data_IF_584294148186
#
_entry.id   IF_584294148186
#
_cell.length_a   1.000
_cell.length_b   1.000
_cell.length_c   1.000
_cell.angle_alpha   90.00
_cell.angle_beta   90.00
_cell.angle_gamma   90.00
#
_symmetry.space_group_name_H-M   'P 1'
#
loop_
_entity.id
_entity.type
_entity.pdbx_description
1 polymer ?
#
# COMPACT_ATOMS: atom_id res chain seq x y z
N UNK A 1 -61.97 -32.28 38.69
CA UNK A 1 -62.98 -32.36 37.37
C UNK A 1 -62.60 -32.45 36.23
N UNK A 2 -62.46 -33.55 35.97
CA UNK A 2 -62.81 -34.25 34.48
C UNK A 2 -62.86 -33.50 33.10
N UNK A 3 -62.11 -33.78 32.42
CA UNK A 3 -62.18 -35.80 31.58
C UNK A 3 -61.71 -35.18 30.68
N UNK A 4 -60.92 -36.47 30.10
CA UNK A 4 -60.90 -37.49 28.65
C UNK A 4 -60.80 -37.00 27.44
N UNK A 5 -59.35 -37.72 27.23
CA UNK A 5 -60.04 -38.96 25.91
C UNK A 5 -60.11 -38.50 24.79
N UNK A 6 -59.44 -38.60 23.53
CA UNK A 6 -58.72 -39.72 23.23
C UNK A 6 -58.09 -39.74 21.64
N UNK A 7 -57.51 -40.68 21.38
CA UNK A 7 -57.06 -41.23 19.93
C UNK A 7 -57.08 -41.10 19.14
N UNK A 8 -55.86 -41.54 18.14
CA UNK A 8 -56.06 -42.21 17.12
C UNK A 8 -55.03 -41.55 15.82
N UNK A 9 -53.72 -42.16 15.98
CA UNK A 9 -53.07 -42.18 14.66
C UNK A 9 -53.71 -42.88 13.56
N UNK A 10 -53.23 -42.53 11.76
CA UNK A 10 -52.16 -42.94 11.72
C UNK A 10 -51.26 -42.13 10.45
N UNK A 11 -49.53 -42.58 11.08
CA UNK A 11 -49.14 -42.20 9.57
C UNK A 11 -49.42 -42.03 8.03
N UNK A 12 -49.19 -41.16 7.74
CA UNK A 12 -49.19 -41.44 6.01
C UNK A 12 -47.67 -40.47 5.57
N UNK A 13 -46.55 -41.49 5.04
CA UNK A 13 -45.52 -40.90 4.79
C UNK A 13 -46.29 -40.13 2.98
N UNK A 14 -45.50 -38.80 2.95
CA UNK A 14 -45.99 -38.00 2.13
C UNK A 14 -44.47 -38.57 1.21
N UNK A 15 -44.61 -39.29 -0.01
CA UNK A 15 -43.70 -38.98 -1.24
C UNK A 15 -42.88 -37.63 -1.26
N UNK A 16 -41.27 -37.57 -1.28
CA UNK A 16 -40.96 -36.49 -1.70
C UNK A 16 -41.11 -36.21 -3.85
N UNK A 17 -41.90 -35.71 -4.25
CA UNK A 17 -42.38 -35.53 -5.23
C UNK A 17 -41.32 -34.54 -5.59
N UNK A 18 -40.04 -34.65 -6.38
CA UNK A 18 -39.03 -33.98 -7.17
C UNK A 18 -39.67 -32.63 -8.04
N UNK A 19 -39.73 -31.44 -6.89
CA UNK A 19 -39.97 -30.03 -7.70
C UNK A 19 -38.49 -29.76 -8.39
N UNK A 20 -38.91 -30.43 -9.85
CA UNK A 20 -37.82 -29.68 -11.07
C UNK A 20 -38.61 -27.93 -10.41
N UNK A 21 -37.43 -27.31 -10.78
CA UNK A 21 -37.90 -25.79 -10.82
C UNK A 21 -37.97 -25.11 -11.84
N UNK A 22 -38.87 -25.08 -12.76
CA UNK A 22 -38.87 -24.73 -14.68
C UNK A 22 -38.65 -23.19 -14.34
N UNK A 23 -37.25 -23.18 -14.39
CA UNK A 23 -36.67 -21.62 -15.01
C UNK A 23 -37.85 -21.16 -15.63
N UNK A 24 -38.28 -19.88 -15.77
CA UNK A 24 -39.62 -19.63 -16.62
C UNK A 24 -38.34 -19.12 -18.08
N UNK A 25 -38.94 -19.63 -19.33
CA UNK A 25 -38.56 -18.98 -20.65
C UNK A 25 -38.53 -17.77 -20.48
N UNK A 26 -37.53 -16.67 -20.25
CA UNK A 26 -38.17 -15.68 -20.54
C UNK A 26 -38.23 -15.23 -22.22
N UNK A 27 -39.14 -14.83 -22.51
CA UNK A 27 -39.79 -14.54 -24.03
C UNK A 27 -38.94 -13.55 -24.46
N UNK A 28 -38.48 -13.58 -25.63
CA UNK A 28 -36.77 -12.84 -26.13
C UNK A 28 -37.74 -11.49 -26.42
N UNK A 29 -36.84 -10.65 -25.67
CA UNK A 29 -36.73 -8.90 -25.55
C UNK A 29 -35.30 -8.96 -26.11
N UNK A 30 -35.54 -9.14 -28.03
CA UNK A 30 -34.44 -9.18 -28.83
C UNK A 30 -33.61 -7.83 -29.11
N UNK A 31 -34.35 -7.15 -28.03
CA UNK A 31 -33.22 -5.77 -28.08
C UNK A 31 -32.20 -5.02 -27.40
N UNK A 32 -32.14 -5.97 -26.32
CA UNK A 32 -31.00 -5.62 -25.39
C UNK A 32 -29.56 -6.51 -25.25
N UNK A 33 -29.38 -7.59 -26.15
CA UNK A 33 -28.46 -8.22 -25.97
C UNK A 33 -27.44 -7.87 -27.13
N UNK A 34 -25.94 -7.67 -26.32
CA UNK A 34 -24.96 -7.03 -27.22
C UNK A 34 -24.21 -8.43 -27.84
N UNK A 35 -24.34 -9.08 -28.96
CA UNK A 35 -23.90 -9.85 -30.11
C UNK A 35 -22.52 -10.74 -30.02
N UNK A 36 -22.18 -10.27 -29.44
CA UNK A 36 -20.50 -10.48 -29.40
C UNK A 36 -20.49 -11.18 -28.22
N UNK A 37 -20.97 -10.38 -26.74
CA UNK A 37 -21.03 -11.20 -24.95
C UNK A 37 -22.07 -12.64 -25.40
N UNK A 38 -22.68 -11.95 -26.07
CA UNK A 38 -23.83 -13.83 -26.09
C UNK A 38 -23.06 -15.05 -27.07
N UNK A 39 -22.08 -14.57 -27.98
CA UNK A 39 -21.56 -15.38 -28.65
C UNK A 39 -19.98 -15.99 -27.83
N UNK A 40 -19.24 -14.93 -26.97
CA UNK A 40 -18.47 -15.09 -25.85
C UNK A 40 -19.05 -16.13 -25.02
N UNK A 41 -20.53 -15.92 -24.34
CA UNK A 41 -21.31 -16.92 -23.38
C UNK A 41 -21.22 -18.38 -24.15
N UNK A 42 -21.49 -18.72 -26.07
CA UNK A 42 -22.32 -19.72 -26.92
C UNK A 42 -20.48 -20.37 -26.95
N UNK A 43 -19.44 -19.80 -26.78
CA UNK A 43 -18.01 -20.05 -26.71
C UNK A 43 -17.85 -21.14 -25.62
N UNK A 44 -17.83 -20.09 -24.24
CA UNK A 44 -17.95 -20.71 -22.90
C UNK A 44 -18.35 -21.79 -22.59
N UNK A 45 -19.82 -21.96 -22.92
CA UNK A 45 -20.67 -23.36 -22.78
C UNK A 45 -20.28 -24.37 -23.49
N UNK A 46 -19.82 -24.08 -24.72
CA UNK A 46 -20.08 -25.25 -25.53
C UNK A 46 -18.38 -25.99 -25.09
N UNK A 47 -17.57 -25.28 -24.99
CA UNK A 47 -15.80 -25.87 -23.95
C UNK A 47 -16.19 -26.03 -23.02
N UNK A 48 -17.47 -26.10 -21.71
CA UNK A 48 -17.47 -26.33 -20.46
C UNK A 48 -18.20 -27.89 -20.84
N UNK A 49 -18.86 -27.84 -22.19
CA UNK A 49 -19.87 -29.09 -22.17
C UNK A 49 -19.12 -30.28 -22.87
N UNK A 50 -17.67 -30.10 -23.58
CA UNK A 50 -16.91 -30.73 -24.12
C UNK A 50 -15.66 -31.06 -23.46
N UNK A 51 -15.64 -32.54 -23.21
CA UNK A 51 -14.51 -32.82 -22.53
C UNK A 51 -13.35 -32.44 -23.05
N UNK A 52 -13.25 -32.49 -23.56
CA UNK A 52 -11.98 -32.57 -24.92
C UNK A 52 -11.86 -30.99 -25.54
N UNK A 53 -10.33 -30.80 -25.38
CA UNK A 53 -10.18 -29.56 -26.36
C UNK A 53 -10.19 -29.42 -27.87
N UNK A 54 -11.01 -28.51 -28.31
CA UNK A 54 -11.50 -27.85 -29.99
C UNK A 54 -10.42 -27.32 -30.27
N UNK A 55 -10.53 -27.29 -31.83
CA UNK A 55 -9.76 -26.51 -32.76
C UNK A 55 -10.22 -25.24 -32.86
N UNK A 56 -9.77 -24.44 -33.23
CA UNK A 56 -10.86 -23.00 -34.03
C UNK A 56 -11.73 -23.43 -34.77
N UNK A 57 -11.80 -24.69 -36.24
CA UNK A 57 -12.16 -25.22 -36.54
C UNK A 57 -13.76 -25.69 -36.41
N UNK A 58 -13.31 -26.59 -35.35
CA UNK A 58 -14.47 -27.55 -34.09
C UNK A 58 -15.37 -26.06 -33.91
N UNK A 59 -14.72 -25.62 -33.13
CA UNK A 59 -15.77 -23.93 -32.87
C UNK A 59 -16.22 -23.49 -33.55
N UNK A 60 -15.54 -23.17 -34.35
CA UNK A 60 -16.31 -22.38 -36.03
C UNK A 60 -17.31 -22.89 -36.13
N UNK A 61 -17.42 -23.99 -36.29
CA UNK A 61 -18.73 -25.36 -36.69
C UNK A 61 -19.74 -25.33 -35.82
N UNK A 62 -19.96 -25.03 -34.61
CA UNK A 62 -20.76 -25.22 -33.88
C UNK A 62 -21.28 -23.95 -33.32
N UNK A 63 -20.69 -22.88 -33.84
CA UNK A 63 -20.74 -21.33 -33.20
C UNK A 63 -21.24 -20.65 -34.36
N UNK A 64 -22.24 -19.66 -34.38
CA UNK A 64 -22.82 -18.98 -35.63
C UNK A 64 -22.07 -17.78 -35.54
N UNK A 65 -20.96 -17.80 -35.93
CA UNK A 65 -20.59 -16.20 -35.78
C UNK A 65 -19.26 -16.39 -36.93
N UNK A 66 -18.96 -15.12 -37.70
CA UNK A 66 -17.53 -15.36 -38.72
C UNK A 66 -16.15 -16.25 -37.97
N UNK A 67 -15.37 -16.79 -38.67
CA UNK A 67 -14.62 -17.09 -38.24
C UNK A 67 -13.12 -16.48 -37.81
N UNK A 68 -13.39 -14.92 -38.03
CA UNK A 68 -12.50 -14.18 -37.51
C UNK A 68 -12.68 -13.25 -36.81
N UNK A 69 -14.41 -13.59 -36.21
CA UNK A 69 -14.68 -13.20 -34.72
C UNK A 69 -14.73 -13.72 -33.56
N UNK A 70 -14.85 -15.34 -34.15
CA UNK A 70 -14.49 -16.62 -33.08
C UNK A 70 -13.01 -16.53 -32.18
N UNK A 71 -11.78 -16.02 -33.37
CA UNK A 71 -10.65 -16.24 -33.09
C UNK A 71 -10.73 -14.59 -32.03
N UNK A 72 -10.69 -14.11 -32.57
CA UNK A 72 -10.95 -12.59 -32.16
C UNK A 72 -11.71 -12.92 -30.27
N UNK A 73 -12.54 -13.60 -30.48
CA UNK A 73 -13.14 -13.80 -29.00
C UNK A 73 -12.68 -14.81 -28.37
N UNK A 74 -11.85 -15.49 -29.11
CA UNK A 74 -11.53 -17.02 -28.56
C UNK A 74 -10.43 -16.26 -27.89
N UNK A 75 -9.18 -15.17 -28.39
CA UNK A 75 -7.97 -14.35 -28.06
C UNK A 75 -8.41 -13.75 -26.69
N UNK A 76 -9.60 -13.33 -27.15
CA UNK A 76 -10.20 -12.29 -25.52
C UNK A 76 -10.47 -13.29 -24.66
N UNK A 77 -10.62 -14.46 -24.65
CA UNK A 77 -11.19 -15.38 -23.34
C UNK A 77 -10.03 -16.05 -23.36
N UNK A 78 -8.99 -16.34 -23.51
CA UNK A 78 -7.59 -16.73 -23.61
C UNK A 78 -7.05 -15.37 -22.75
N UNK A 79 -7.03 -14.40 -23.17
CA UNK A 79 -6.04 -13.11 -22.93
C UNK A 79 -6.85 -12.93 -21.42
N UNK A 80 -8.20 -13.27 -21.01
CA UNK A 80 -8.67 -12.65 -19.47
C UNK A 80 -9.00 -14.48 -19.04
N UNK A 81 -8.05 -15.67 -19.33
CA UNK A 81 -8.14 -16.90 -18.86
C UNK A 81 -9.30 -17.41 -18.48
N UNK A 82 -10.22 -17.36 -19.07
CA UNK A 82 -11.44 -18.39 -19.46
C UNK A 82 -11.39 -19.41 -20.11
N UNK A 83 -10.61 -19.07 -21.37
CA UNK A 83 -9.87 -20.47 -21.91
C UNK A 83 -8.65 -20.32 -22.00
N UNK A 84 -8.23 -21.46 -22.42
CA UNK A 84 -6.26 -22.19 -22.73
C UNK A 84 -6.39 -22.51 -23.61
N UNK A 85 -5.61 -22.26 -24.16
CA UNK A 85 -4.90 -22.57 -25.82
C UNK A 85 -3.62 -23.34 -25.45
N UNK A 86 -3.95 -24.97 -25.88
CA UNK A 86 -1.97 -25.48 -25.69
C UNK A 86 -1.58 -25.50 -26.54
N UNK A 87 -0.21 -25.80 -26.63
CA UNK A 87 0.72 -26.04 -27.34
C UNK A 87 0.15 -26.49 -28.67
N UNK A 88 -0.34 -27.20 -28.94
CA UNK A 88 -1.26 -27.52 -29.78
C UNK A 88 -2.17 -27.33 -30.71
N UNK A 89 -2.24 -25.80 -30.25
CA UNK A 89 -3.28 -24.88 -30.87
C UNK A 89 -4.63 -25.09 -30.49
N UNK A 90 -5.29 -26.17 -29.77
CA UNK A 90 -6.67 -26.44 -29.21
C UNK A 90 -7.11 -26.23 -28.55
N UNK A 91 -8.40 -25.38 -27.99
CA UNK A 91 -8.80 -24.30 -27.00
C UNK A 91 -9.97 -25.12 -26.35
N UNK A 92 -9.46 -25.10 -24.97
CA UNK A 92 -10.30 -25.60 -23.75
C UNK A 92 -10.88 -24.77 -22.68
N UNK A 93 -11.87 -24.77 -21.68
CA UNK A 93 -12.58 -24.08 -20.74
C UNK A 93 -11.53 -24.31 -19.91
N UNK A 94 -11.08 -22.66 -19.11
CA UNK A 94 -10.04 -22.98 -18.29
C UNK A 94 -10.30 -23.58 -17.04
N UNK A 95 -9.87 -24.56 -16.40
CA UNK A 95 -10.32 -25.52 -15.06
C UNK A 95 -10.25 -24.31 -13.88
N UNK A 96 -9.35 -23.29 -13.96
CA UNK A 96 -9.62 -22.49 -13.10
C UNK A 96 -9.17 -20.81 -13.81
N UNK A 97 -9.59 -19.58 -12.93
CA UNK A 97 -9.51 -18.48 -13.71
C UNK A 97 -8.16 -18.28 -13.68
N UNK A 98 -7.63 -17.78 -14.39
CA UNK A 98 -6.18 -17.16 -14.10
C UNK A 98 -5.98 -16.17 -13.60
N UNK A 99 -5.00 -16.52 -12.07
CA UNK A 99 -4.24 -15.93 -10.75
C UNK A 99 -4.07 -14.30 -11.76
N UNK A 100 -4.73 -12.95 -10.96
CA UNK A 100 -4.19 -12.08 -11.31
C UNK A 100 -3.02 -12.03 -11.16
N UNK A 101 -2.34 -11.47 -11.38
CA UNK A 101 -0.31 -11.55 -11.41
C UNK A 101 -0.10 -10.04 -11.05
N UNK A 102 0.46 -9.89 -9.77
CA UNK A 102 0.86 -8.03 -9.58
C UNK A 102 2.48 -8.24 -9.44
N UNK A 103 2.80 -7.23 -9.81
CA UNK A 103 4.51 -7.16 -10.09
C UNK A 103 4.44 -5.81 -8.86
N UNK A 104 5.72 -6.32 -7.95
CA UNK A 104 5.91 -5.37 -6.70
C UNK A 104 7.27 -4.95 -6.90
N UNK A 105 8.00 -3.72 -7.22
CA UNK A 105 9.41 -3.27 -7.33
C UNK A 105 9.23 -2.80 -5.54
N UNK A 106 9.55 -3.51 -4.72
CA UNK A 106 10.03 -2.83 -3.52
C UNK A 106 11.23 -1.89 -3.07
N UNK A 107 10.85 -0.91 -2.16
CA UNK A 107 12.04 0.19 -2.24
C UNK A 107 13.65 -0.15 -1.75
N UNK A 108 13.36 -1.13 -0.81
CA UNK A 108 14.73 -1.97 -0.67
C UNK A 108 14.37 -3.14 0.88
N UNK A 109 15.23 -3.99 0.80
CA UNK A 109 14.76 -5.18 1.74
C UNK A 109 15.47 -4.58 2.88
N UNK A 110 16.31 -3.78 2.62
CA UNK A 110 17.23 -3.30 3.77
C UNK A 110 16.58 -2.16 4.63
N UNK A 111 15.39 -1.55 4.48
CA UNK A 111 14.77 -0.67 4.77
C UNK A 111 13.85 -1.27 5.85
N UNK A 112 13.54 -0.86 7.07
CA UNK A 112 12.85 -1.94 8.13
C UNK A 112 11.12 -1.54 7.36
N UNK A 113 10.47 -0.18 6.72
CA UNK A 113 9.42 0.06 6.69
C UNK A 113 9.45 -0.36 5.13
N UNK A 114 9.95 -0.96 4.27
CA UNK A 114 9.66 -1.44 3.02
C UNK A 114 9.59 -2.86 3.21
N UNK A 115 10.22 -3.31 4.05
CA UNK A 115 10.34 -4.82 4.98
C UNK A 115 9.04 -4.80 5.13
N UNK A 116 8.56 -4.25 6.39
CA UNK A 116 6.85 -4.24 6.90
C UNK A 116 6.35 -4.32 5.53
N UNK A 117 6.09 -3.66 4.77
CA UNK A 117 5.26 -3.41 3.69
C UNK A 117 5.16 -4.63 2.60
N UNK A 118 6.13 -5.02 2.68
CA UNK A 118 6.94 -6.18 1.40
C UNK A 118 5.91 -7.38 2.03
N UNK A 119 6.22 -7.70 3.52
CA UNK A 119 5.84 -8.81 4.19
C UNK A 119 4.09 -8.31 3.91
N UNK A 120 3.21 -7.36 4.60
CA UNK A 120 2.29 -7.39 4.73
C UNK A 120 1.92 -7.85 3.13
N UNK A 121 2.25 -7.32 1.43
CA UNK A 121 1.66 -7.59 0.72
C UNK A 121 1.92 -8.95 0.00
N UNK A 122 3.06 -9.46 0.56
CA UNK A 122 3.23 -11.32 0.12
C UNK A 122 1.76 -12.20 0.69
N UNK A 123 1.64 -11.47 1.95
CA UNK A 123 0.69 -12.05 3.11
C UNK A 123 -0.58 -11.78 2.08
N UNK A 124 -1.23 -10.62 2.48
CA UNK A 124 -2.49 -10.29 1.58
C UNK A 124 -2.34 -10.86 0.45
N UNK A 125 -1.55 -10.93 -0.73
CA UNK A 125 -1.63 -11.46 -1.82
C UNK A 125 -1.73 -13.02 -2.00
N UNK A 126 -1.47 -13.76 -1.44
CA UNK A 126 -1.55 -15.23 -0.83
C UNK A 126 -3.38 -15.43 -0.55
N UNK A 127 -3.54 -14.48 0.43
CA UNK A 127 -5.13 -14.71 1.10
C UNK A 127 -6.01 -14.24 0.13
N UNK A 128 -4.99 -13.11 -0.74
CA UNK A 128 -7.00 -13.11 -2.03
C UNK A 128 -6.14 -13.75 -3.04
N UNK A 129 -5.58 -14.90 -3.54
CA UNK A 129 -5.56 -15.63 -4.61
C UNK A 129 -4.57 -14.56 -5.51
N UNK A 130 -3.90 -13.66 -5.16
CA UNK A 130 -2.75 -13.10 -6.47
C UNK A 130 -1.47 -13.90 -6.52
N UNK A 131 -0.81 -13.84 -7.25
CA UNK A 131 0.52 -14.22 -7.61
C UNK A 131 0.97 -12.89 -7.92
N UNK A 132 2.35 -12.70 -7.00
CA UNK A 132 3.04 -11.56 -6.85
C UNK A 132 4.34 -11.77 -7.10
N UNK A 133 4.82 -11.23 -8.31
CA UNK A 133 6.26 -11.13 -8.16
C UNK A 133 6.91 -10.02 -7.30
N UNK A 134 7.90 -10.44 -6.60
CA UNK A 134 8.60 -8.69 -6.37
C UNK A 134 10.11 -8.95 -6.16
N UNK A 135 10.16 -7.68 -7.19
CA UNK A 135 11.90 -7.45 -6.98
C UNK A 135 12.08 -6.11 -6.26
N UNK A 136 13.79 -6.27 -5.69
CA UNK A 136 14.15 -5.32 -4.99
C UNK A 136 14.41 -4.07 -5.83
N UNK A 137 14.45 -2.87 -5.43
CA UNK A 137 15.05 -1.60 -6.21
C UNK A 137 16.53 -1.13 -5.80
N UNK A 138 16.69 -2.15 -4.59
CA UNK A 138 17.57 -2.08 -3.30
C UNK A 138 18.13 -0.58 -3.16
N UNK A 139 17.34 0.36 -3.18
CA UNK A 139 17.06 2.16 -2.75
C UNK A 139 17.91 2.63 -3.74
N UNK A 140 18.15 2.24 -5.26
CA UNK A 140 18.66 2.88 -6.36
C UNK A 140 18.15 2.87 -7.86
N UNK A 141 17.81 4.30 -8.45
CA UNK A 141 16.93 4.45 -9.14
C UNK A 141 17.28 4.04 -10.34
N UNK A 142 18.37 3.27 -11.01
CA UNK A 142 19.06 3.09 -11.91
C UNK A 142 18.38 1.20 -11.76
N UNK A 143 18.19 0.43 -10.71
CA UNK A 143 17.57 -0.73 -10.24
C UNK A 143 16.18 -0.63 -10.91
N UNK A 144 15.81 0.24 -9.89
CA UNK A 144 13.92 0.51 -9.93
C UNK A 144 13.81 0.81 -11.77
N UNK A 145 14.18 1.67 -12.63
CA UNK A 145 14.16 1.47 -13.93
C UNK A 145 14.05 0.08 -14.97
N UNK A 146 14.90 -0.55 -14.18
CA UNK A 146 15.24 -2.01 -14.81
C UNK A 146 14.40 -2.48 -14.21
N UNK A 147 14.00 -3.17 -13.01
CA UNK A 147 12.86 -3.69 -12.28
C UNK A 147 11.50 -3.00 -13.12
N UNK A 148 11.30 -1.77 -13.81
CA UNK A 148 10.05 -1.64 -14.07
C UNK A 148 10.08 -2.43 -15.53
N UNK A 149 11.26 -2.69 -16.29
CA UNK A 149 11.27 -3.10 -17.48
C UNK A 149 10.86 -4.51 -17.30
N UNK A 150 11.81 -4.86 -16.42
CA UNK A 150 11.46 -6.55 -16.08
C UNK A 150 10.00 -7.13 -15.89
N UNK A 151 9.08 -5.92 -15.19
CA UNK A 151 8.10 -6.38 -14.54
C UNK A 151 7.41 -6.25 -16.05
N UNK A 152 7.29 -5.01 -16.72
CA UNK A 152 6.51 -5.24 -18.65
C UNK A 152 6.65 -6.60 -19.08
N UNK A 153 8.29 -7.21 -19.55
CA UNK A 153 8.34 -8.21 -19.78
C UNK A 153 7.86 -9.35 -19.05
N UNK A 154 7.84 -9.36 -17.85
CA UNK A 154 7.04 -10.49 -17.09
C UNK A 154 5.39 -10.56 -17.23
N UNK A 155 5.12 -9.11 -18.11
CA UNK A 155 3.21 -8.98 -18.48
C UNK A 155 2.46 -9.31 -16.89
N UNK A 156 2.96 -9.12 -16.03
CA UNK A 156 2.19 -8.77 -14.51
C UNK A 156 0.56 -7.87 -14.98
N UNK A 157 -0.27 -7.84 -14.50
CA UNK A 157 -1.53 -7.75 -15.21
C UNK A 157 -1.76 -5.94 -14.55
N UNK A 158 -0.62 -5.70 -12.57
CA UNK A 158 -1.37 -4.62 -12.85
C UNK A 158 0.50 -4.35 -11.60
N UNK A 159 1.26 -3.02 -12.09
CA UNK A 159 2.55 -3.26 -11.13
C UNK A 159 2.33 -2.39 -10.06
N UNK A 160 2.84 -2.12 -8.82
CA UNK A 160 2.97 -2.15 -7.47
C UNK A 160 4.33 -1.62 -7.70
N UNK A 161 4.68 0.30 -7.48
CA UNK A 161 6.11 0.68 -7.74
C UNK A 161 6.07 1.65 -6.28
N UNK A 162 7.59 1.16 -5.82
CA UNK A 162 7.49 1.64 -4.31
C UNK A 162 9.06 1.90 -4.41
N UNK A 163 9.66 3.20 -4.86
CA UNK A 163 10.74 3.39 -4.90
C UNK A 163 10.89 4.97 -4.94
N UNK A 164 11.82 5.65 -4.29
CA UNK A 164 11.69 7.41 -3.97
C UNK A 164 12.69 8.37 -3.81
N UNK A 165 13.30 8.06 -5.75
CA UNK A 165 13.84 8.84 -6.65
C UNK A 165 12.56 9.65 -7.61
N UNK A 166 12.69 10.90 -7.37
CA UNK A 166 11.77 11.47 -7.70
C UNK A 166 12.48 11.40 -9.38
N UNK A 167 13.27 11.82 -9.78
CA UNK A 167 14.29 11.71 -11.15
C UNK A 167 13.88 11.19 -12.04
N UNK A 168 13.51 9.45 -11.79
CA UNK A 168 12.94 8.25 -12.27
C UNK A 168 11.57 8.14 -12.75
N UNK A 169 10.74 8.68 -12.13
CA UNK A 169 9.13 8.46 -11.42
C UNK A 169 8.66 8.69 -13.17
N UNK A 170 9.10 9.42 -13.75
CA UNK A 170 8.18 9.61 -14.85
C UNK A 170 8.92 8.45 -16.08
N UNK A 171 10.33 8.35 -16.09
CA UNK A 171 10.97 6.94 -17.31
C UNK A 171 9.92 5.57 -16.55
N UNK A 172 9.80 5.24 -15.21
CA UNK A 172 9.16 4.43 -14.65
C UNK A 172 7.60 3.98 -15.35
N UNK A 173 6.99 5.02 -14.94
CA UNK A 173 5.64 5.69 -15.47
C UNK A 173 5.36 5.47 -17.05
N UNK A 174 6.16 6.02 -17.78
CA UNK A 174 6.00 5.97 -19.14
C UNK A 174 6.59 4.10 -19.45
N UNK A 175 7.40 3.84 -19.42
CA UNK A 175 7.48 2.24 -19.55
C UNK A 175 6.53 1.66 -19.71
N UNK A 176 5.85 1.48 -17.89
CA UNK A 176 4.35 0.47 -17.79
C UNK A 176 3.07 0.90 -18.43
N UNK A 177 3.02 2.72 -18.51
CA UNK A 177 1.81 2.91 -19.22
C UNK A 177 1.87 2.82 -20.67
N UNK A 178 2.69 2.42 -21.99
CA UNK A 178 3.24 2.28 -22.80
C UNK A 178 3.00 0.72 -23.17
N UNK A 179 3.70 -0.02 -22.23
CA UNK A 179 2.68 -1.46 -22.10
C UNK A 179 1.43 -1.56 -21.96
N UNK A 180 0.35 -0.56 -21.59
CA UNK A 180 -1.12 -0.59 -21.17
C UNK A 180 -1.37 -1.10 -19.70
N UNK A 181 -0.28 -1.10 -19.03
CA UNK A 181 -0.07 -2.06 -17.38
C UNK A 181 -0.89 -0.91 -16.42
N UNK A 182 -1.67 -0.68 -16.04
CA UNK A 182 -1.93 0.05 -14.48
C UNK A 182 -0.98 0.04 -13.62
N UNK A 183 -0.37 1.43 -12.95
CA UNK A 183 0.36 1.76 -11.57
C UNK A 183 -0.01 1.76 -10.47
N UNK A 184 0.25 1.91 -10.13
CA UNK A 184 -0.29 2.41 -8.32
C UNK A 184 1.16 2.41 -7.86
N UNK A 185 1.44 3.52 -7.62
CA UNK A 185 2.75 4.51 -6.77
C UNK A 185 2.21 4.31 -5.02
N UNK A 186 3.39 3.67 -4.68
CA UNK A 186 3.59 4.32 -2.91
C UNK A 186 4.20 5.13 -2.95
N UNK A 187 4.14 5.56 -1.95
CA UNK A 187 4.37 6.75 -1.35
C UNK A 187 4.96 7.93 -1.51
N UNK A 188 5.47 7.90 -3.18
CA UNK A 188 5.94 9.08 -3.87
C UNK A 188 4.50 8.72 -4.96
N UNK A 189 4.03 10.06 -5.60
CA UNK A 189 3.09 10.23 -7.12
C UNK A 189 4.35 10.22 -8.05
N UNK A 190 3.78 8.99 -9.16
CA UNK A 190 4.11 8.70 -10.27
C UNK A 190 3.36 9.15 -10.92
N UNK A 191 3.39 10.08 -12.01
CA UNK A 191 3.03 10.38 -13.73
C UNK A 191 2.13 9.43 -14.04
N UNK A 192 0.50 9.28 -14.30
CA UNK A 192 -0.62 8.50 -14.88
C UNK A 192 -0.80 7.35 -13.80
N UNK A 193 -0.47 7.07 -12.62
CA UNK A 193 -0.54 6.04 -11.56
C UNK A 193 -1.65 6.43 -10.76
N UNK A 194 -2.11 5.76 -9.65
CA UNK A 194 -2.91 5.96 -8.74
C UNK A 194 -1.56 5.68 -7.17
N UNK A 195 -2.03 7.18 -6.68
CA UNK A 195 -1.10 7.32 -5.81
C UNK A 195 -1.82 6.54 -3.95
N UNK A 196 -1.14 5.49 -3.58
CA UNK A 196 -1.20 4.72 -2.46
C UNK A 196 -0.34 5.14 -1.30
N UNK A 197 -0.48 5.90 0.02
CA UNK A 197 0.14 6.45 0.62
C UNK A 197 -0.25 7.58 2.33
N UNK A 198 0.97 8.09 2.28
CA UNK A 198 0.96 8.93 3.52
C UNK A 198 0.54 9.96 3.02
N UNK A 199 -0.59 11.11 3.68
CA UNK A 199 -0.44 12.34 3.62
C UNK A 199 0.59 12.92 3.85
N UNK A 200 1.67 13.08 3.85
CA UNK A 200 2.83 13.97 3.42
C UNK A 200 3.06 15.15 4.94
N UNK A 201 1.91 16.32 4.16
CA UNK A 201 1.90 17.34 4.97
C UNK A 201 1.11 17.08 6.23
N UNK A 202 0.24 16.18 6.33
CA UNK A 202 -0.80 15.84 7.67
C UNK A 202 0.23 15.36 8.64
N UNK A 203 1.26 14.23 8.45
CA UNK A 203 1.76 13.53 9.16
C UNK A 203 2.60 14.82 9.50
N UNK A 204 3.32 15.33 8.72
CA UNK A 204 4.26 16.18 9.25
C UNK A 204 3.48 17.17 10.13
N UNK A 205 3.22 17.78 10.18
CA UNK A 205 2.06 18.91 10.84
C UNK A 205 2.00 18.35 12.22
N UNK A 206 1.30 17.22 12.02
CA UNK A 206 1.10 15.94 13.55
C UNK A 206 2.45 15.96 14.17
N UNK A 207 3.34 15.39 13.35
CA UNK A 207 4.30 15.56 14.15
C UNK A 207 5.08 16.95 15.07
N UNK A 208 5.45 18.15 13.89
CA UNK A 208 5.23 19.25 14.27
C UNK A 208 4.49 20.02 15.72
N UNK A 209 3.17 19.53 16.10
CA UNK A 209 2.17 19.75 16.84
C UNK A 209 2.93 19.42 18.06
N UNK A 210 2.89 18.26 17.57
CA UNK A 210 3.89 17.24 18.95
C UNK A 210 5.27 17.25 19.90
N UNK A 211 5.82 18.28 18.71
CA UNK A 211 7.14 18.58 19.46
C UNK A 211 7.08 19.84 20.03
N UNK A 212 6.15 20.73 19.54
CA UNK A 212 5.80 22.31 19.60
C UNK A 212 5.24 21.73 21.44
N UNK A 213 4.22 20.35 21.80
CA UNK A 213 3.73 20.33 22.85
C UNK A 213 4.19 19.97 24.19
N UNK A 214 5.72 19.39 23.26
CA UNK A 214 6.41 18.79 24.25
C UNK A 214 7.41 19.93 24.88
N UNK A 215 8.06 20.75 23.67
CA UNK A 215 8.35 22.25 24.12
C UNK A 215 8.06 23.16 25.39
N UNK A 216 6.82 23.08 24.93
CA UNK A 216 5.77 24.14 26.03
C UNK A 216 5.68 23.41 27.28
N UNK A 217 5.27 22.26 27.63
CA UNK A 217 5.31 21.52 28.59
C UNK A 217 6.49 21.28 29.40
N UNK A 218 7.83 21.16 28.60
CA UNK A 218 9.22 20.70 29.28
C UNK A 218 10.34 21.63 29.28
N UNK A 219 10.45 22.59 28.06
CA UNK A 219 11.28 23.58 27.83
C UNK A 219 10.27 25.21 28.07
N UNK A 220 9.30 25.25 28.66
CA UNK A 220 8.54 26.73 28.53
C UNK A 220 8.79 27.50 27.67
N UNK A 221 8.10 26.68 26.31
CA UNK A 221 7.69 27.19 25.19
C UNK A 221 9.84 27.66 24.77
N UNK A 222 10.61 27.63 25.47
CA UNK A 222 12.42 28.05 24.82
C UNK A 222 12.65 26.64 23.65
N UNK A 223 12.38 27.23 22.48
CA UNK A 223 12.88 27.06 21.53
C UNK A 223 14.19 27.63 20.61
N UNK A 224 14.94 27.10 20.51
CA UNK A 224 16.23 28.04 19.69
C UNK A 224 16.50 27.46 18.41
N UNK A 225 16.13 26.33 18.00
CA UNK A 225 15.93 26.10 16.69
C UNK A 225 15.09 24.69 16.00
N UNK A 226 14.92 25.01 14.79
CA UNK A 226 13.90 23.56 14.61
C UNK A 226 14.95 22.88 12.90
N UNK A 227 15.69 21.87 13.42
CA UNK A 227 15.95 20.70 12.13
C UNK A 227 14.80 20.20 11.14
N UNK A 228 14.75 20.05 10.26
CA UNK A 228 14.28 19.06 9.11
C UNK A 228 15.43 18.37 8.45
N UNK A 229 14.88 16.99 8.88
CA UNK A 229 15.59 16.66 8.37
C UNK A 229 14.89 15.74 7.19
N UNK A 230 15.53 16.39 5.75
CA UNK A 230 14.41 16.09 4.72
C UNK A 230 14.95 14.97 3.74
N UNK A 231 14.30 14.97 2.67
CA UNK A 231 14.31 13.42 2.08
C UNK A 231 14.08 13.63 0.42
N UNK A 232 14.97 14.94 0.03
CA UNK A 232 15.07 15.93 -1.30
C UNK A 232 15.04 15.42 -2.35
N UNK A 233 15.61 14.11 -3.02
CA UNK A 233 15.55 13.50 -3.82
C UNK A 233 14.08 12.44 -4.02
N UNK A 234 13.06 12.61 -3.35
CA UNK A 234 11.70 12.01 -3.53
C UNK A 234 10.87 13.01 -3.42
N UNK A 235 11.35 14.78 -3.97
CA UNK A 235 10.78 15.64 -4.50
C UNK A 235 9.70 16.56 -3.27
N UNK A 236 9.15 17.40 -3.97
CA UNK A 236 8.44 18.60 -3.59
C UNK A 236 7.13 17.86 -2.43
N UNK A 237 6.11 16.68 -2.98
CA UNK A 237 5.57 16.03 -2.55
C UNK A 237 5.85 15.74 -1.61
N UNK A 238 6.87 14.92 -0.88
CA UNK A 238 7.49 14.27 0.12
C UNK A 238 8.13 15.55 1.01
N UNK A 239 8.65 16.29 0.43
CA UNK A 239 8.89 17.26 1.45
C UNK A 239 7.94 18.12 2.12
N UNK A 240 6.96 18.29 1.70
CA UNK A 240 5.56 18.58 2.49
C UNK A 240 5.46 17.87 4.21
N UNK A 241 6.09 16.88 4.55
CA UNK A 241 6.53 16.34 5.31
C UNK A 241 6.71 17.61 6.30
N UNK A 242 8.33 17.66 5.85
CA UNK A 242 9.28 19.11 6.82
C UNK A 242 8.62 20.48 6.85
N UNK A 243 7.54 20.53 5.98
CA UNK A 243 7.03 21.71 5.82
C UNK A 243 5.71 21.50 7.00
N UNK A 244 4.97 20.52 6.50
CA UNK A 244 3.84 20.28 7.42
C UNK A 244 4.38 20.80 8.89
N UNK A 245 5.27 19.73 9.47
CA UNK A 245 6.40 20.26 10.56
C UNK A 245 6.43 21.14 10.91
N UNK A 246 7.11 22.46 9.87
CA UNK A 246 7.75 23.41 10.42
C UNK A 246 5.99 24.04 10.58
N UNK A 247 5.25 23.68 9.97
CA UNK A 247 3.79 24.74 10.36
C UNK A 247 3.38 24.50 11.63
N UNK A 248 3.49 23.23 12.10
CA UNK A 248 2.73 22.66 12.96
C UNK A 248 3.51 23.04 14.51
N UNK A 249 4.98 23.21 14.18
CA UNK A 249 5.23 23.76 15.03
C UNK A 249 5.34 25.15 15.11
N UNK A 250 5.31 26.12 13.90
CA UNK A 250 4.79 27.41 14.21
C UNK A 250 3.45 27.71 14.68
N UNK A 251 2.18 26.94 14.58
CA UNK A 251 0.89 27.09 14.91
C UNK A 251 1.01 27.22 16.77
N UNK A 252 1.29 26.38 16.86
CA UNK A 252 1.61 26.66 18.47
C UNK A 252 2.46 27.25 19.35
N UNK A 253 3.60 27.50 18.35
CA UNK A 253 5.31 28.42 18.74
C UNK A 253 4.94 29.71 17.68
N UNK A 254 3.75 30.81 17.76
CA UNK A 254 4.07 31.63 16.45
C UNK A 254 5.43 32.47 16.51
N UNK A 255 5.66 32.94 17.40
CA UNK A 255 7.17 33.56 18.00
C UNK A 255 8.33 33.17 17.65
N UNK A 256 8.84 32.12 16.58
CA UNK A 256 9.76 31.53 16.41
C UNK A 256 10.22 32.34 14.97
N UNK A 257 11.07 32.79 14.61
CA UNK A 257 11.73 33.38 13.74
C UNK A 257 12.18 32.01 12.60
N UNK A 258 11.47 32.63 11.31
CA UNK A 258 11.86 32.28 10.23
C UNK A 258 13.12 31.34 9.69
N UNK A 259 14.09 32.15 10.61
CA UNK A 259 15.67 31.84 10.42
C UNK A 259 15.45 30.86 11.32
N UNK A 260 15.21 29.89 12.61
CA UNK A 260 15.77 29.35 13.37
C UNK A 260 15.16 28.15 12.59
N UNK A 261 14.44 28.07 11.58
CA UNK A 261 14.44 26.62 10.77
C UNK A 261 15.27 26.29 9.90
N UNK A 262 16.03 25.04 9.45
CA UNK A 262 16.82 24.53 9.03
C UNK A 262 16.33 23.56 8.16
N UNK A 263 16.71 23.30 7.14
CA UNK A 263 16.56 21.82 6.44
C UNK A 263 17.65 21.18 5.85
N UNK A 264 17.95 19.90 6.05
CA UNK A 264 19.10 19.20 6.39
C UNK A 264 18.66 18.29 5.14
N UNK A 265 19.37 17.76 3.77
CA UNK A 265 18.98 16.65 3.17
C UNK A 265 19.20 15.21 3.83
N UNK A 266 18.80 14.33 4.38
CA UNK A 266 19.01 12.89 5.22
C UNK A 266 19.42 12.38 4.15
N UNK A 267 19.25 12.04 3.17
CA UNK A 267 18.28 11.44 2.11
C UNK A 267 17.74 10.25 2.75
N UNK A 268 17.03 10.09 3.91
CA UNK A 268 15.92 8.90 4.44
C UNK A 268 17.34 7.84 5.38
N UNK A 269 18.05 8.26 5.26
CA UNK A 269 19.57 7.09 5.77
C UNK A 269 20.18 7.85 6.63
N UNK A 270 20.18 6.81 7.88
CA UNK A 270 20.27 6.84 9.08
C UNK A 270 21.58 7.44 9.31
N UNK A 271 23.11 6.47 8.66
CA UNK A 271 24.61 7.43 8.86
C UNK A 271 24.55 9.19 8.62
N UNK A 272 23.83 9.31 7.21
CA UNK A 272 23.71 10.37 6.67
C UNK A 272 22.85 11.39 7.99
N UNK A 273 22.02 11.31 8.27
CA UNK A 273 21.60 11.56 9.62
C UNK A 273 22.38 12.02 10.93
N UNK A 274 22.87 10.87 11.31
CA UNK A 274 24.03 10.80 12.13
C UNK A 274 25.13 11.58 12.27
N UNK A 275 25.74 12.12 10.76
CA UNK A 275 26.61 12.80 10.62
C UNK A 275 26.54 14.19 10.52
N UNK A 276 25.30 14.65 9.66
CA UNK A 276 24.45 15.88 9.68
C UNK A 276 24.22 16.74 11.11
N UNK A 277 23.57 15.97 12.24
CA UNK A 277 23.06 16.25 13.28
C UNK A 277 24.57 16.05 14.18
N UNK A 278 25.31 15.23 13.93
CA UNK A 278 26.91 15.72 14.83
C UNK A 278 27.40 17.00 14.86
N UNK A 279 27.00 17.17 13.48
CA UNK A 279 28.04 18.28 13.05
C UNK A 279 27.54 19.76 13.69
N UNK A 280 26.14 19.58 13.65
CA UNK A 280 25.33 20.79 13.42
C UNK A 280 25.27 20.65 15.52
N UNK A 281 25.42 19.66 16.14
CA UNK A 281 24.96 20.16 17.41
C UNK A 281 26.71 20.19 18.09
N UNK A 282 27.68 19.95 17.54
CA UNK A 282 29.25 19.72 17.65
C UNK A 282 29.44 21.60 17.52
N UNK A 283 28.74 21.69 16.68
CA UNK A 283 29.13 23.72 16.26
C UNK A 283 28.26 24.50 17.24
N UNK A 284 27.20 23.82 17.97
CA UNK A 284 26.21 24.28 19.06
C UNK A 284 26.05 23.59 20.28
N UNK A 285 27.30 24.06 21.04
CA UNK A 285 27.64 22.60 21.95
C UNK A 285 26.81 23.34 23.78
N UNK A 286 26.39 24.26 23.43
CA UNK A 286 25.30 25.16 24.67
C UNK A 286 23.90 25.45 24.02
N UNK A 287 23.62 25.12 23.09
CA UNK A 287 22.52 25.28 22.83
C UNK A 287 21.68 24.31 23.32
N UNK A 288 20.60 24.81 23.79
CA UNK A 288 19.26 24.14 24.22
C UNK A 288 17.90 24.17 23.75
N UNK A 289 16.92 23.32 23.81
CA UNK A 289 15.29 23.37 23.02
C UNK A 289 15.71 23.49 21.50
N UNK A 290 16.32 22.22 21.11
CA UNK A 290 16.12 21.95 19.43
C UNK A 290 15.46 20.84 19.10
N UNK A 291 14.40 21.48 17.99
CA UNK A 291 13.08 20.56 18.18
C UNK A 291 14.00 19.63 16.62
N UNK A 292 13.81 18.57 16.23
CA UNK A 292 14.38 17.80 15.14
C UNK A 292 13.25 17.10 14.35
N UNK A 293 12.70 17.28 13.29
CA UNK A 293 11.33 17.24 12.98
C UNK A 293 12.67 15.71 11.64
N UNK A 294 12.67 14.62 12.30
CA UNK A 294 12.80 13.54 11.17
C UNK A 294 11.72 13.64 10.12
N UNK A 295 12.58 12.77 8.28
CA UNK A 295 11.26 11.85 7.45
C UNK A 295 10.94 11.06 8.05
N UNK A 296 11.88 10.38 8.59
CA UNK A 296 11.46 9.07 9.20
C UNK A 296 11.93 8.71 10.65
N UNK A 297 11.57 7.08 11.05
CA UNK A 297 12.13 6.91 12.34
C UNK A 297 13.88 6.13 11.96
N UNK A 298 14.12 5.68 10.88
CA UNK A 298 15.82 5.11 11.04
C UNK A 298 16.45 6.80 10.80
N UNK A 299 16.08 7.82 10.21
CA UNK A 299 16.84 9.33 10.21
C UNK A 299 16.47 9.73 11.87
N UNK A 300 15.71 9.68 12.27
CA UNK A 300 15.23 10.03 13.82
C UNK A 300 16.35 9.20 14.59
N UNK A 301 16.37 7.98 14.27
CA UNK A 301 17.72 6.88 14.90
C UNK A 301 19.06 7.97 14.95
N UNK A 302 19.34 8.49 13.75
CA UNK A 302 20.33 8.61 13.31
C UNK A 302 20.62 10.18 13.90
N UNK A 303 19.61 11.07 14.26
CA UNK A 303 19.67 12.23 14.89
C UNK A 303 19.88 12.18 16.58
N UNK A 304 19.15 11.19 16.74
CA UNK A 304 19.54 10.73 18.39
C UNK A 304 20.95 9.83 18.79
N UNK A 305 21.31 9.25 17.75
CA UNK A 305 22.63 8.92 18.19
C UNK A 305 23.77 9.64 18.65
N UNK A 306 23.38 10.69 17.28
CA UNK A 306 24.70 12.12 17.24
C UNK A 306 24.29 12.85 18.30
N UNK A 307 23.14 13.41 18.92
CA UNK A 307 22.69 13.85 20.31
C UNK A 307 22.86 13.11 21.44
N UNK A 308 23.43 11.57 21.35
CA UNK A 308 23.53 10.87 22.97
C UNK A 308 25.12 10.84 22.81
N UNK A 309 25.71 10.79 21.51
CA UNK A 309 27.48 11.07 21.67
C UNK A 309 27.82 12.21 22.27
N UNK A 310 27.57 13.22 21.76
CA UNK A 310 27.08 14.65 22.52
C UNK A 310 27.23 15.17 23.93
N UNK A 311 26.25 13.96 24.44
CA UNK A 311 25.40 14.45 26.12
C UNK A 311 24.81 14.96 25.56
N UNK A 312 23.76 15.76 24.47
CA UNK A 312 22.82 16.70 24.29
C UNK A 312 21.32 15.97 24.37
N UNK A 313 21.40 15.12 24.62
CA UNK A 313 20.00 14.25 24.82
C UNK A 313 18.57 15.01 25.68
N UNK A 314 19.00 16.19 26.86
CA UNK A 314 18.24 16.58 27.36
C UNK A 314 18.13 18.17 26.55
N UNK A 315 18.72 18.31 25.75
CA UNK A 315 18.65 19.52 24.79
C UNK A 315 17.94 19.62 23.70
N UNK A 316 17.63 18.61 22.98
CA UNK A 316 17.11 17.81 21.54
C UNK A 316 15.84 17.08 22.25
N UNK A 317 14.80 17.47 21.25
CA UNK A 317 13.56 16.74 21.14
C UNK A 317 13.26 16.38 19.96
N UNK A 318 12.74 15.24 19.03
CA UNK A 318 13.29 14.19 17.71
C UNK A 318 11.81 13.74 17.74
N UNK A 319 11.06 14.07 16.29
CA UNK A 319 9.71 13.65 16.10
C UNK A 319 10.17 12.84 14.75
N UNK A 320 10.11 11.80 14.72
CA UNK A 320 10.31 10.51 13.53
C UNK A 320 8.82 10.10 13.16
N UNK A 321 8.88 8.70 12.34
CA UNK A 321 7.69 8.37 11.14
C UNK A 321 7.78 7.08 11.03
N UNK A 322 6.68 6.15 10.86
CA UNK A 322 6.32 4.70 10.91
C UNK A 322 6.44 3.78 11.94
N UNK A 323 6.84 4.35 13.23
CA UNK A 323 6.82 3.61 14.40
C UNK A 323 7.37 2.02 14.36
N UNK A 324 8.39 2.11 13.54
CA UNK A 324 9.16 1.08 13.82
C UNK A 324 9.88 0.40 14.92
N UNK A 325 9.77 -0.45 15.29
CA UNK A 325 10.23 -1.66 16.69
C UNK A 325 11.11 -1.08 17.43
N UNK A 326 12.13 -0.55 16.55
CA UNK A 326 13.59 -0.34 17.10
C UNK A 326 13.54 1.35 18.14
N UNK A 327 12.30 2.26 16.96
CA UNK A 327 12.25 3.97 17.48
C UNK A 327 10.91 3.58 18.57
N UNK A 328 10.12 2.87 18.72
CA UNK A 328 9.47 2.57 19.98
C UNK A 328 9.97 2.12 21.09
N UNK A 329 11.08 0.66 20.99
CA UNK A 329 11.75 0.51 22.12
C UNK A 329 12.58 1.92 22.82
N UNK A 330 13.32 2.47 21.33
CA UNK A 330 14.03 3.53 22.65
C UNK A 330 13.16 4.88 22.91
N UNK A 331 12.56 4.96 22.26
CA UNK A 331 11.38 6.26 22.35
C UNK A 331 10.64 5.78 24.27
N UNK A 332 11.02 4.35 24.27
CA UNK A 332 9.73 3.94 25.90
C UNK A 332 11.02 4.42 26.69
N UNK A 333 12.42 4.11 26.46
CA UNK A 333 13.79 4.98 27.24
C UNK A 333 13.43 6.17 28.19
N UNK A 334 13.37 6.54 30.09
CA UNK A 334 13.20 7.68 30.70
C UNK A 334 14.11 8.86 29.69
N UNK A 335 15.09 8.67 29.64
CA UNK A 335 16.42 9.66 28.43
C UNK A 335 16.00 9.73 27.51
N UNK A 336 15.51 9.07 26.56
CA UNK A 336 15.38 9.04 25.24
C UNK A 336 15.03 10.89 24.44
N UNK A 337 15.86 11.06 23.96
CA UNK A 337 15.45 12.10 23.09
C UNK A 337 14.80 12.41 21.76
N UNK A 338 14.00 10.68 21.44
CA UNK A 338 12.92 10.66 20.86
C UNK A 338 11.54 10.58 21.27
N UNK A 339 10.88 11.32 21.21
CA UNK A 339 9.41 11.98 21.89
C UNK A 339 8.40 11.42 21.05
N UNK A 340 8.32 11.65 19.86
CA UNK A 340 7.06 11.11 19.13
C UNK A 340 7.48 10.28 17.93
N UNK A 341 6.60 9.47 17.73
CA UNK A 341 6.48 9.07 16.20
C UNK A 341 4.89 8.79 15.48
N UNK A 342 4.96 9.46 13.98
CA UNK A 342 3.58 8.96 13.63
C UNK A 342 3.50 7.52 12.99
N UNK A 343 2.77 7.08 13.46
CA UNK A 343 2.59 5.51 12.64
C UNK A 343 1.25 6.00 11.23
N UNK A 344 1.50 5.09 10.61
CA UNK A 344 0.84 4.95 9.32
C UNK A 344 0.74 3.81 8.88
N UNK A 345 0.73 2.72 9.48
CA UNK A 345 -0.11 1.65 9.36
C UNK A 345 0.61 0.83 8.55
N UNK A 346 2.07 0.54 8.04
CA UNK A 346 2.66 -0.36 7.15
C UNK A 346 2.27 -1.54 6.78
N UNK A 347 1.84 -2.16 8.13
CA UNK A 347 1.02 -3.72 8.02
C UNK A 347 0.02 -3.96 7.21
N UNK A 348 -0.97 -2.68 7.19
CA UNK A 348 -2.22 -2.80 6.20
C UNK A 348 -2.01 -2.55 4.90
N UNK A 349 -0.90 -1.84 4.09
CA UNK A 349 -0.60 -1.84 3.04
C UNK A 349 -0.69 -2.70 2.19
N UNK A 350 -0.87 -3.70 2.66
CA UNK A 350 -0.78 -4.84 1.73
C UNK A 350 -1.66 -5.46 1.41
N UNK A 351 -3.46 -5.64 2.33
CA UNK A 351 -4.25 -5.42 2.01
C UNK A 351 -5.20 -4.52 0.95
N UNK A 352 -4.68 -3.24 1.40
CA UNK A 352 -5.82 -2.19 0.82
C UNK A 352 -5.02 -2.34 -0.44
N UNK A 353 -3.77 -1.95 -0.45
CA UNK A 353 -2.77 -1.94 -2.48
C UNK A 353 -3.60 -3.38 -3.49
N UNK A 354 -3.62 -4.69 -2.43
CA UNK A 354 -4.40 -5.76 -3.09
C UNK A 354 -5.85 -5.33 -3.71
N UNK A 355 -6.64 -4.87 -2.41
CA UNK A 355 -7.64 -4.21 -2.76
C UNK A 355 -8.09 -3.24 -3.99
N UNK A 356 -7.01 -2.14 -4.02
CA UNK A 356 -6.94 -1.32 -4.56
C UNK A 356 -6.51 -1.89 -6.01
N UNK A 357 -5.96 -2.86 -6.74
CA UNK A 357 -5.36 -3.37 -7.45
C UNK A 357 -6.16 -3.94 -8.27
N UNK A 358 -7.16 -4.71 -7.59
CA UNK A 358 -8.49 -5.25 -8.18
C UNK A 358 -9.28 -4.82 -8.10
N UNK A 359 -9.42 -3.41 -7.93
CA UNK A 359 -11.06 -2.82 -8.27
C UNK A 359 -10.23 -1.85 -9.21
N UNK A 360 -8.84 -1.25 -9.55
CA UNK A 360 -8.66 -0.93 -10.86
C UNK A 360 -8.70 -2.05 -12.10
N UNK A 361 -8.52 -3.13 -11.84
CA UNK A 361 -8.68 -4.00 -12.81
C UNK A 361 -9.98 -4.95 -13.38
N UNK A 362 -10.85 -4.69 -12.14
CA UNK A 362 -12.18 -4.83 -12.51
C UNK A 362 -12.89 -3.89 -13.16
N UNK A 363 -12.17 -2.81 -13.16
CA UNK A 363 -12.86 -1.35 -14.29
C UNK A 363 -13.67 -0.46 -12.90
N UNK A 364 -13.31 -0.65 -11.53
CA UNK A 364 -13.96 0.37 -10.86
C UNK A 364 -13.01 1.86 -10.80
N UNK A 365 -14.24 2.60 -10.32
CA UNK A 365 -13.49 4.01 -10.08
C UNK A 365 -12.90 3.96 -8.92
N UNK A 366 -11.47 4.36 -8.65
CA UNK A 366 -10.77 4.47 -7.34
C UNK A 366 -10.81 6.51 -7.55
N UNK A 367 -10.58 6.75 -6.42
CA UNK A 367 -9.48 8.03 -6.10
C UNK A 367 -8.16 8.27 -6.77
N UNK A 368 -7.77 9.10 -7.27
CA UNK A 368 -6.59 8.86 -7.60
C UNK A 368 -5.43 8.86 -6.23
N UNK A 369 -5.67 9.48 -5.67
CA UNK A 369 -5.07 9.59 -4.13
C UNK A 369 -5.68 8.85 -3.34
N UNK A 370 -4.90 8.02 -2.68
CA UNK A 370 -5.68 7.07 -1.65
C UNK A 370 -4.73 7.35 -0.09
N UNK A 371 -4.99 7.76 0.75
CA UNK A 371 -4.12 8.23 1.95
C UNK A 371 -4.43 7.46 2.85
N UNK A 372 -3.28 7.20 3.71
CA UNK A 372 -3.27 6.47 4.99
C UNK A 372 -3.52 6.76 6.14
N UNK A 373 -4.37 6.07 6.49
CA UNK A 373 -4.98 6.55 8.52
C UNK A 373 -3.33 7.32 9.01
N UNK A 374 -3.28 7.86 10.21
CA UNK A 374 -2.14 7.84 11.10
C UNK A 374 -2.43 8.12 12.46
N UNK A 375 -1.83 7.50 13.30
CA UNK A 375 -1.63 7.59 14.57
C UNK A 375 -0.40 8.48 15.20
N UNK A 376 -0.63 9.32 16.09
CA UNK A 376 0.36 9.97 17.04
C UNK A 376 0.79 8.45 18.13
N UNK A 377 2.14 8.35 18.20
CA UNK A 377 2.50 7.81 19.10
C UNK A 377 3.59 8.64 20.06
N UNK A 378 3.27 8.75 21.17
CA UNK A 378 4.31 9.71 22.23
C UNK A 378 4.95 8.98 23.14
N UNK A 379 5.69 9.17 23.51
CA UNK A 379 6.48 8.83 24.90
C UNK A 379 5.60 8.93 26.32
N UNK A 380 4.64 9.22 26.41
CA UNK A 380 3.75 9.55 27.28
C UNK A 380 2.23 8.75 27.14
N UNK A 381 1.83 8.25 25.97
CA UNK A 381 0.86 7.42 25.54
C UNK A 381 1.77 6.08 25.53
N UNK A 382 2.57 5.81 25.51
CA UNK A 382 3.21 4.58 25.78
C UNK A 382 3.60 3.87 27.16
N UNK A 383 3.69 5.23 28.11
CA UNK A 383 3.94 5.12 29.13
C UNK A 383 1.98 4.47 30.00
N UNK A 384 1.52 5.02 29.21
CA UNK A 384 -0.38 4.83 29.97
C UNK A 384 -0.92 3.61 29.80
N UNK A 385 -0.21 3.15 27.95
CA UNK A 385 -0.44 1.82 27.68
C UNK A 385 0.40 0.28 28.43
N UNK A 386 1.37 0.51 28.55
CA UNK A 386 1.56 -0.15 29.89
C UNK A 386 1.52 -0.16 31.23
N UNK A 387 1.10 0.81 31.74
CA UNK A 387 0.26 0.71 33.12
C UNK A 387 -1.05 0.07 32.74
N UNK A 388 -1.89 0.05 31.77
CA UNK A 388 -3.20 -0.59 31.38
C UNK A 388 -3.14 -1.84 31.31
N UNK A 389 -2.08 -2.06 30.66
CA UNK A 389 -1.72 -3.90 30.43
C UNK A 389 -1.18 -4.46 31.98
N UNK A 390 -0.49 -3.75 32.73
CA UNK A 390 -0.28 -4.37 34.25
C UNK A 390 -1.17 -4.38 35.03
N UNK A 391 -2.38 -3.24 34.82
CA UNK A 391 -3.15 -3.59 35.82
C UNK A 391 -4.81 -4.63 35.36
N UNK A 392 -4.38 -5.36 34.56
CA UNK A 392 -5.08 -6.59 33.63
C UNK A 392 -5.03 -8.31 34.22
N UNK A 393 -3.84 -8.40 35.45
CA UNK A 393 -3.15 -9.47 36.13
C UNK A 393 -3.59 -9.48 37.27
#
# INVERSE_FOLDING_TARGET
MQSNISSGAPSRAMSRKDRTVKVPRLKQEKTYLVPAVTKVFDILELLGREKTSLSLEQIYQKVKAPKTTIYRLLKTCVHRGYVAQGTDGLYRLSSQPRKMRFGFAAQSSDMPFSEIVTSSLKAAAMRNGVELLVLDNHYDPEIAVHNAERLVQEQVDLVIEFQIEHSVAAIISDKIAVAGIPLVAVDMPHPHATYFGADNYRLGYSAGEALARYAIKHWKSKVRCVLGLDLEQAGAFVQNRTTGAFNGIRSLLPDLEIESFVRMDSRGLREKSYKLVLEFLARHPKDKGILIAAHNDTVALGAMQAARELHMEQSVAIAGQDCIAEAVEEMSKPDSPLVVSIEHFAESYGERLIALGLNILRGQAVPPYNFTEQKILTKESLKAGAKKAGSSD
#
